data_IF_420681267729
#
_entry.id   IF_420681267729
#
_cell.length_a   1.000
_cell.length_b   1.000
_cell.length_c   1.000
_cell.angle_alpha   90.00
_cell.angle_beta   90.00
_cell.angle_gamma   90.00
#
_symmetry.space_group_name_H-M   'P 1'
#
loop_
_entity.id
_entity.type
_entity.pdbx_description
1 polymer ?
#
# COMPACT_ATOMS: atom_id res chain seq x y z
N UNK A 1 -22.33 30.95 11.94
CA UNK A 1 -21.82 30.24 12.54
C UNK A 1 -21.62 28.78 11.65
N UNK A 2 -20.70 28.24 11.51
CA UNK A 2 -19.94 26.49 10.91
C UNK A 2 -20.66 25.79 11.80
N UNK A 3 -21.45 25.13 10.98
CA UNK A 3 -21.84 23.73 11.89
C UNK A 3 -20.62 22.77 12.08
N UNK A 4 -20.19 22.14 12.53
CA UNK A 4 -18.81 21.14 12.49
C UNK A 4 -19.48 19.71 11.80
N UNK A 5 -18.96 19.50 10.77
CA UNK A 5 -19.24 18.26 10.26
C UNK A 5 -18.87 17.22 10.73
N UNK A 6 -19.99 16.29 11.54
CA UNK A 6 -19.51 14.92 12.73
C UNK A 6 -18.34 14.51 11.69
N UNK A 7 -17.06 14.18 12.50
CA UNK A 7 -16.31 13.65 11.90
C UNK A 7 -16.56 12.27 11.11
N UNK A 8 -16.53 11.46 9.91
CA UNK A 8 -17.27 10.13 9.46
C UNK A 8 -16.14 9.35 10.50
N UNK A 9 -17.45 8.28 11.04
CA UNK A 9 -17.01 7.13 11.56
C UNK A 9 -15.56 6.66 10.78
N UNK A 10 -14.46 5.91 11.55
CA UNK A 10 -13.26 5.26 10.75
C UNK A 10 -14.01 4.06 10.44
N UNK A 11 -13.72 3.71 9.40
CA UNK A 11 -14.04 1.88 8.92
C UNK A 11 -12.67 1.31 9.21
N UNK A 12 -12.95 0.25 9.44
CA UNK A 12 -12.10 -0.77 9.93
C UNK A 12 -12.71 -1.96 9.92
N UNK A 13 -11.79 -2.99 9.09
CA UNK A 13 -11.97 -4.08 9.19
C UNK A 13 -11.54 -5.15 10.12
N UNK A 14 -11.63 -6.52 10.92
CA UNK A 14 -10.79 -7.26 11.40
C UNK A 14 -10.45 -7.94 10.72
N UNK A 15 -9.14 -8.31 11.42
CA UNK A 15 -8.17 -9.40 11.02
C UNK A 15 -8.99 -10.60 9.95
N UNK A 16 -9.63 -11.44 10.54
CA UNK A 16 -10.33 -12.14 9.86
C UNK A 16 -11.23 -11.92 8.34
N UNK A 17 -11.70 -10.34 8.26
CA UNK A 17 -12.44 -9.94 7.47
C UNK A 17 -11.08 -9.08 6.48
N UNK A 18 -9.97 -8.82 6.80
CA UNK A 18 -9.07 -8.35 6.16
C UNK A 18 -7.86 -9.48 4.98
N UNK A 19 -7.64 -10.74 6.01
CA UNK A 19 -6.77 -11.22 5.44
C UNK A 19 -7.58 -11.91 3.93
N UNK A 20 -8.87 -12.47 3.95
CA UNK A 20 -9.69 -12.90 2.56
C UNK A 20 -9.17 -11.49 1.99
N UNK A 21 -9.46 -10.20 2.21
CA UNK A 21 -9.53 -9.16 0.54
C UNK A 21 -8.17 -9.16 0.34
N UNK A 22 -6.94 -9.64 1.63
CA UNK A 22 -5.81 -9.04 0.84
C UNK A 22 -5.01 -10.38 0.38
N UNK A 23 -5.57 -10.98 0.59
CA UNK A 23 -5.33 -12.64 -0.19
C UNK A 23 -6.15 -12.58 -1.84
N UNK A 24 -7.35 -12.26 -1.59
CA UNK A 24 -7.93 -12.33 -3.35
C UNK A 24 -7.25 -11.40 -4.10
N UNK A 25 -7.13 -9.60 -3.47
CA UNK A 25 -6.42 -8.83 -4.16
C UNK A 25 -4.92 -9.14 -4.83
N UNK A 26 -4.32 -9.89 -3.52
CA UNK A 26 -2.38 -10.27 -4.18
C UNK A 26 -2.32 -11.23 -4.98
N UNK A 27 -3.84 -11.99 -5.11
CA UNK A 27 -3.84 -13.55 -5.88
C UNK A 27 -3.48 -14.55 -4.89
N UNK A 28 -3.14 -14.52 -3.65
CA UNK A 28 -2.37 -15.39 -3.14
C UNK A 28 -3.38 -16.86 -2.66
N UNK A 29 -2.98 -18.42 -2.95
CA UNK A 29 -3.57 -19.29 -2.82
C UNK A 29 -4.15 -19.15 -1.51
N UNK A 30 -5.39 -20.08 -1.34
CA UNK A 30 -5.96 -20.37 -0.20
C UNK A 30 -5.15 -21.12 0.44
N UNK A 31 -4.30 -21.87 -0.10
CA UNK A 31 -3.30 -23.15 0.84
C UNK A 31 -2.48 -22.53 1.56
N UNK A 32 -1.86 -21.76 0.94
CA UNK A 32 -1.03 -20.49 1.92
C UNK A 32 -1.48 -20.06 2.93
N UNK A 33 -2.63 -19.31 3.15
CA UNK A 33 -3.42 -19.06 4.01
C UNK A 33 -2.87 -19.01 5.71
N UNK A 34 -1.92 -19.86 6.28
CA UNK A 34 -1.02 -19.86 7.29
C UNK A 34 0.23 -19.42 7.41
N UNK A 35 0.78 -19.61 6.48
CA UNK A 35 2.20 -18.20 6.14
C UNK A 35 1.94 -17.76 6.01
N UNK A 36 0.61 -16.82 4.94
CA UNK A 36 0.40 -15.60 4.72
C UNK A 36 0.24 -14.61 6.03
N UNK A 37 -0.86 -15.47 6.90
CA UNK A 37 -1.55 -15.13 8.17
C UNK A 37 -0.27 -14.66 9.10
N UNK A 38 1.19 -15.45 8.93
CA UNK A 38 1.90 -15.83 9.95
C UNK A 38 2.92 -14.20 9.19
N UNK A 39 3.15 -13.95 7.73
CA UNK A 39 3.54 -12.53 7.20
C UNK A 39 2.70 -11.49 7.28
N UNK A 40 1.78 -11.58 7.10
CA UNK A 40 0.82 -10.17 7.49
C UNK A 40 0.71 -9.66 9.01
N UNK A 41 1.07 -10.86 10.14
CA UNK A 41 1.62 -10.32 11.66
C UNK A 41 2.81 -9.50 11.59
N UNK A 42 3.86 -10.20 10.74
CA UNK A 42 4.77 -9.90 10.50
C UNK A 42 5.29 -8.73 10.08
N UNK A 43 4.59 -8.31 9.11
CA UNK A 43 4.51 -6.75 8.51
C UNK A 43 3.97 -5.70 9.05
N UNK A 44 2.60 -6.24 9.82
CA UNK A 44 1.86 -5.48 10.28
C UNK A 44 2.79 -4.79 11.93
N UNK A 45 3.77 -5.83 12.52
CA UNK A 45 4.97 -5.73 13.49
C UNK A 45 5.36 -3.80 13.05
N UNK A 46 6.10 -4.02 11.82
CA UNK A 46 7.26 -4.09 11.09
C UNK A 46 6.88 -2.50 10.30
N UNK A 47 5.24 -2.04 10.29
CA UNK A 47 4.75 -0.93 10.12
C UNK A 47 4.22 -0.23 10.94
N UNK A 48 4.11 -1.00 12.28
CA UNK A 48 3.11 -0.40 13.60
C UNK A 48 4.55 0.16 14.01
N UNK A 49 5.67 -0.55 13.67
CA UNK A 49 6.73 -0.03 14.90
C UNK A 49 7.42 1.05 14.28
N UNK A 50 6.91 2.06 13.34
CA UNK A 50 7.37 3.37 12.69
C UNK A 50 6.50 3.89 12.85
N UNK A 51 5.35 4.14 13.36
CA UNK A 51 3.86 5.33 13.32
C UNK A 51 3.81 5.25 14.96
N UNK A 52 4.88 6.40 15.21
CA UNK A 52 4.66 7.56 16.52
C UNK A 52 4.03 6.57 18.07
N UNK A 53 4.77 6.44 19.09
CA UNK A 53 4.78 6.13 20.32
C UNK A 53 2.90 6.79 20.94
N UNK A 54 2.49 7.37 20.65
CA UNK A 54 1.69 8.25 20.94
C UNK A 54 0.54 7.66 20.31
N UNK A 55 0.32 6.44 19.32
CA UNK A 55 -0.50 5.69 19.21
C UNK A 55 -1.27 4.33 20.45
N UNK A 56 -2.45 4.70 20.90
CA UNK A 56 -3.06 4.40 22.00
C UNK A 56 -3.07 2.59 21.37
N UNK A 57 -2.41 1.90 22.32
CA UNK A 57 -2.82 0.15 22.09
C UNK A 57 -3.73 -0.52 22.34
N UNK A 58 -4.23 0.24 20.90
CA UNK A 58 -5.87 0.09 20.70
C UNK A 58 -5.46 -2.02 19.64
N UNK A 59 -6.52 -2.47 19.17
CA UNK A 59 -6.61 -3.41 18.10
C UNK A 59 -6.75 -3.17 16.63
N UNK A 60 -5.65 -3.31 16.46
CA UNK A 60 -4.76 -2.50 15.09
C UNK A 60 -6.39 -2.79 13.75
N UNK A 61 -6.85 -1.95 13.48
CA UNK A 61 -7.79 -1.52 12.60
C UNK A 61 -7.09 -1.66 11.22
N UNK A 62 -8.15 -2.18 10.66
CA UNK A 62 -7.79 -2.62 8.69
C UNK A 62 -8.65 -1.89 8.44
N UNK A 63 -8.56 -0.25 8.19
CA UNK A 63 -8.84 0.72 7.46
C UNK A 63 -8.23 0.38 5.78
N UNK A 64 -8.52 1.68 5.07
CA UNK A 64 -8.55 1.03 3.67
C UNK A 64 -6.84 1.31 3.52
N UNK A 65 -6.11 2.38 3.92
CA UNK A 65 -4.46 2.75 4.09
C UNK A 65 -4.07 1.65 4.92
N UNK A 66 -4.41 0.79 5.93
CA UNK A 66 -3.50 -0.46 6.43
C UNK A 66 -3.80 -1.37 5.60
N UNK A 67 -4.87 -1.59 4.90
CA UNK A 67 -4.80 -2.60 3.60
C UNK A 67 -4.22 -2.28 2.46
N UNK A 68 -3.84 -1.51 1.64
CA UNK A 68 -3.37 -0.80 0.79
C UNK A 68 -1.52 -0.88 1.37
N UNK A 69 -1.42 -0.22 2.21
CA UNK A 69 0.34 -0.51 3.14
C UNK A 69 0.25 -2.34 2.91
N UNK A 70 -0.38 -2.82 3.43
CA UNK A 70 -0.07 -4.16 3.36
C UNK A 70 -0.03 -5.14 2.21
N UNK A 71 -0.90 -4.90 1.16
CA UNK A 71 -0.99 -5.36 0.17
C UNK A 71 -0.06 -4.68 -0.82
N UNK A 72 0.55 -3.71 -0.68
CA UNK A 72 1.79 -3.07 -1.41
C UNK A 72 3.06 -3.47 -1.11
N UNK A 73 3.34 -4.13 -0.20
CA UNK A 73 4.47 -4.72 1.01
C UNK A 73 4.74 -6.28 0.58
N UNK A 74 3.53 -6.74 0.47
CA UNK A 74 3.20 -8.25 -0.54
C UNK A 74 3.95 -7.89 -1.82
N UNK A 75 3.59 -7.20 -2.38
CA UNK A 75 3.82 -7.21 -4.00
C UNK A 75 5.32 -6.80 -4.18
N UNK A 76 5.50 -6.21 -2.81
CA UNK A 76 6.82 -5.74 -2.96
C UNK A 76 7.94 -6.87 -2.52
N UNK A 77 7.70 -7.77 -1.44
CA UNK A 77 7.92 -9.04 -1.63
C UNK A 77 8.22 -10.26 -2.30
N UNK A 78 7.08 -10.19 -2.78
CA UNK A 78 6.97 -11.21 -4.44
C UNK A 78 7.72 -10.60 -5.46
N UNK A 79 7.97 -9.47 -5.15
CA UNK A 79 8.87 -9.15 -6.39
C UNK A 79 10.58 -8.95 -5.54
N UNK A 80 10.60 -9.88 -4.29
CA UNK A 80 12.17 -10.40 -4.02
C UNK A 80 12.56 -9.34 -3.37
N UNK A 81 11.97 -8.42 -2.81
CA UNK A 81 12.44 -7.21 -1.36
C UNK A 81 12.03 -8.52 -0.33
N UNK A 82 12.94 -7.97 0.40
CA UNK A 82 12.80 -8.49 2.24
C UNK A 82 11.73 -7.42 2.88
N UNK A 83 10.76 -8.58 3.74
CA UNK A 83 9.77 -7.65 4.61
C UNK A 83 9.98 -6.40 5.08
N UNK A 84 11.77 -6.17 5.96
CA UNK A 84 12.07 -5.42 6.71
C UNK A 84 11.75 -4.13 5.78
N UNK A 85 12.47 -4.06 4.24
CA UNK A 85 12.87 -3.04 3.51
C UNK A 85 11.27 -2.62 3.12
N UNK A 86 10.87 -3.71 2.27
CA UNK A 86 8.82 -3.78 1.50
C UNK A 86 8.55 -2.70 2.74
N UNK A 87 8.34 -3.10 4.34
CA UNK A 87 7.62 -2.20 5.10
C UNK A 87 8.21 -0.56 5.01
N UNK A 88 9.43 -0.63 4.75
CA UNK A 88 10.02 0.88 5.23
C UNK A 88 9.69 1.37 3.75
N UNK A 89 9.77 1.10 2.69
CA UNK A 89 9.31 1.69 1.33
C UNK A 89 7.96 2.37 2.00
N UNK A 90 7.26 1.31 2.52
CA UNK A 90 5.66 1.46 2.50
C UNK A 90 5.66 2.64 3.53
N UNK A 91 6.13 2.76 4.54
CA UNK A 91 6.23 3.75 5.37
C UNK A 91 7.31 5.17 5.11
N UNK A 92 8.31 5.00 4.43
CA UNK A 92 8.97 6.32 4.36
C UNK A 92 9.08 7.15 3.01
N UNK A 93 7.93 6.34 2.38
CA UNK A 93 7.52 6.41 0.55
C UNK A 93 6.10 6.70 0.58
N UNK A 94 5.13 7.10 1.39
CA UNK A 94 4.21 6.80 1.42
C UNK A 94 3.24 8.06 0.75
N UNK A 95 4.01 9.28 0.52
CA UNK A 95 3.18 10.75 0.48
C UNK A 95 3.69 10.10 -1.33
N UNK A 96 4.59 9.45 -1.78
CA UNK A 96 4.58 9.04 -3.34
C UNK A 96 3.87 8.37 -3.59
N UNK A 97 3.93 7.01 -3.05
CA UNK A 97 2.53 5.61 -3.06
C UNK A 97 1.72 5.79 -2.93
N UNK A 98 0.90 6.66 -2.17
CA UNK A 98 -0.59 6.55 -1.91
C UNK A 98 -1.10 6.96 -2.78
N UNK A 99 -0.95 8.75 -3.89
CA UNK A 99 -1.49 8.78 -4.73
C UNK A 99 -1.38 7.72 -5.88
N UNK A 100 -0.63 7.18 -5.74
CA UNK A 100 -0.26 6.19 -7.14
C UNK A 100 -1.34 4.79 -7.49
N UNK A 101 -1.69 4.40 -5.70
CA UNK A 101 -2.00 3.14 -5.39
C UNK A 101 -3.67 3.52 -5.47
N UNK A 102 -3.73 5.46 -5.36
CA UNK A 102 -5.15 5.87 -5.65
C UNK A 102 -5.54 5.16 -7.11
N UNK A 103 -4.80 6.01 -8.06
CA UNK A 103 -4.77 6.22 -9.30
C UNK A 103 -5.10 4.96 -9.95
N UNK A 104 -3.87 3.58 -9.15
CA UNK A 104 -4.46 2.03 -9.23
C UNK A 104 -5.65 1.82 -9.32
N UNK A 105 -6.47 2.12 -8.18
CA UNK A 105 -7.68 1.87 -8.28
C UNK A 105 -8.45 1.83 -9.28
N UNK A 106 -8.31 3.14 -9.91
CA UNK A 106 -8.99 3.24 -11.39
C UNK A 106 -10.72 2.50 -11.44
N UNK A 107 -11.42 1.66 -12.14
CA UNK A 107 -12.51 1.66 -12.09
C UNK A 107 -13.46 1.04 -10.59
N UNK A 108 -12.73 0.92 -9.74
CA UNK A 108 -12.78 0.70 -8.51
C UNK A 108 -13.52 1.98 -7.20
N UNK A 109 -12.82 2.87 -8.02
CA UNK A 109 -13.03 3.63 -7.03
C UNK A 109 -14.94 5.14 -7.59
N UNK A 110 -15.64 4.91 -6.71
CA UNK A 110 -16.97 6.00 -6.89
C UNK A 110 -16.84 6.68 -8.09
N UNK A 111 -17.89 6.99 -8.98
CA UNK A 111 -18.24 7.67 -10.05
C UNK A 111 -18.10 9.11 -9.14
N UNK A 112 -18.69 9.03 -8.30
CA UNK A 112 -19.36 10.44 -7.22
C UNK A 112 -17.47 10.90 -6.97
N UNK A 113 -17.19 9.91 -6.50
CA UNK A 113 -15.44 10.34 -6.05
C UNK A 113 -14.87 10.79 -7.26
N UNK A 114 -15.01 10.27 -8.27
CA UNK A 114 -13.52 10.88 -9.72
C UNK A 114 -14.58 12.33 -10.19
N UNK A 115 -15.87 11.92 -10.17
CA UNK A 115 -16.74 13.26 -10.67
C UNK A 115 -15.78 14.85 -9.71
N UNK A 116 -15.60 14.39 -8.36
CA UNK A 116 -14.91 15.71 -7.64
C UNK A 116 -13.61 15.69 -7.39
N UNK A 117 -12.68 14.73 -7.44
CA UNK A 117 -11.42 14.61 -7.53
C UNK A 117 -11.09 13.89 -8.94
N UNK A 118 -9.78 15.21 -8.90
CA UNK A 118 -8.91 14.67 -10.45
C UNK A 118 -7.64 13.34 -10.04
N UNK A 119 -7.55 12.22 -10.49
CA UNK A 119 -6.78 11.54 -10.30
C UNK A 119 -6.20 11.33 -11.68
N UNK A 120 -4.66 11.32 -11.16
CA UNK A 120 -3.91 11.01 -12.03
C UNK A 120 -3.58 9.56 -12.77
N UNK A 121 -3.28 9.55 -13.93
CA UNK A 121 -2.81 8.36 -14.78
C UNK A 121 -1.68 7.33 -14.04
N UNK A 122 -0.77 8.25 -13.12
CA UNK A 122 0.58 7.40 -12.83
C UNK A 122 0.18 6.22 -11.94
N UNK A 123 0.41 5.08 -12.46
CA UNK A 123 -0.28 3.59 -11.72
C UNK A 123 1.01 2.68 -11.53
N UNK A 124 2.51 2.81 -11.94
CA UNK A 124 3.33 2.12 -12.10
C UNK A 124 4.54 2.91 -11.17
N UNK A 125 4.62 2.35 -10.35
CA UNK A 125 5.58 2.32 -8.94
C UNK A 125 6.87 1.70 -9.94
N UNK A 126 8.09 2.37 -9.97
CA UNK A 126 9.47 2.06 -9.96
C UNK A 126 10.50 2.64 -9.20
N UNK A 127 11.26 1.18 -8.47
CA UNK A 127 11.86 1.59 -7.55
C UNK A 127 13.55 1.10 -7.82
N UNK A 128 14.39 2.40 -7.65
CA UNK A 128 15.26 2.12 -7.96
C UNK A 128 16.20 0.86 -7.25
N UNK A 129 17.08 -0.27 -8.32
CA UNK A 129 17.80 -1.46 -7.00
C UNK A 129 18.93 -0.81 -6.86
N UNK A 130 19.51 0.29 -6.61
CA UNK A 130 20.60 0.27 -5.40
C UNK A 130 20.47 -0.09 -4.18
N UNK A 131 19.44 0.46 -3.88
CA UNK A 131 19.05 -0.79 -2.36
C UNK A 131 18.87 -2.30 -2.75
N UNK A 132 18.33 -2.99 -3.32
CA UNK A 132 18.91 -4.18 -3.77
C UNK A 132 20.40 -4.72 -4.09
N UNK A 133 20.80 -3.82 -4.57
CA UNK A 133 22.26 -3.97 -4.54
C UNK A 133 22.94 -4.25 -3.22
N UNK A 134 22.67 -3.60 -2.44
CA UNK A 134 23.49 -3.28 -0.95
C UNK A 134 23.04 -4.47 -0.49
N UNK A 135 21.31 -4.90 -0.15
CA UNK A 135 21.24 -6.16 0.28
C UNK A 135 21.75 -7.16 -0.05
N UNK A 136 22.36 -7.30 -1.15
CA UNK A 136 23.03 -8.51 -1.23
C UNK A 136 24.53 -8.56 -0.95
N UNK A 137 25.16 -7.79 -0.18
CA UNK A 137 26.41 -7.49 0.57
C UNK A 137 26.07 -7.40 2.07
N UNK A 138 24.57 -7.39 2.56
CA UNK A 138 24.79 -7.36 4.08
C UNK A 138 23.64 -8.44 4.45
N UNK A 139 22.88 -9.60 3.55
CA UNK A 139 22.40 -10.64 3.73
C UNK A 139 23.23 -11.60 4.53
N UNK A 140 24.48 -11.22 5.11
CA UNK A 140 25.06 -12.31 6.35
C UNK A 140 24.57 -11.62 7.90
N UNK A 141 23.77 -10.82 8.17
CA UNK A 141 22.83 -10.70 9.39
C UNK A 141 21.51 -9.93 8.71
N UNK A 142 20.39 -10.71 9.55
CA UNK A 142 18.92 -10.27 10.10
C UNK A 142 18.88 -8.84 10.13
N UNK A 143 19.59 -7.89 10.54
CA UNK A 143 19.69 -6.56 11.03
C UNK A 143 19.16 -5.45 10.05
N UNK A 144 18.31 -5.02 10.85
CA UNK A 144 17.57 -4.12 9.80
C UNK A 144 18.78 -3.20 8.85
N UNK A 145 18.17 -3.07 7.65
CA UNK A 145 18.74 -2.06 6.54
C UNK A 145 18.58 -0.91 7.10
N UNK A 146 19.53 -0.43 7.74
CA UNK A 146 19.60 1.33 8.11
C UNK A 146 20.04 2.39 6.91
N UNK A 147 20.50 2.18 5.50
CA UNK A 147 20.83 2.58 4.31
C UNK A 147 20.07 3.10 3.64
N UNK A 148 20.18 4.33 3.09
CA UNK A 148 19.22 5.37 2.53
C UNK A 148 17.86 4.51 1.60
N UNK A 149 16.78 4.45 1.60
CA UNK A 149 15.94 4.16 0.46
C UNK A 149 16.55 4.88 -0.94
N UNK A 150 16.91 3.60 -2.06
CA UNK A 150 16.13 3.76 -3.30
C UNK A 150 15.21 4.74 -3.43
N UNK A 151 15.26 5.56 -4.87
CA UNK A 151 14.26 6.27 -5.51
C UNK A 151 13.16 5.59 -5.45
N UNK A 152 11.69 6.59 -5.45
CA UNK A 152 10.65 5.69 -6.27
C UNK A 152 10.29 6.93 -6.87
N UNK A 153 9.78 6.11 -8.41
CA UNK A 153 9.47 7.04 -9.64
C UNK A 153 8.00 6.50 -9.47
N UNK A 154 7.14 7.43 -9.69
CA UNK A 154 5.78 7.04 -10.24
C UNK A 154 5.67 7.54 -11.92
N UNK A 155 4.74 6.86 -12.83
CA UNK A 155 4.45 6.75 -14.20
C UNK A 155 3.47 6.55 -14.76
N UNK A 156 3.12 7.01 -15.60
CA UNK A 156 2.24 6.64 -16.30
C UNK A 156 2.28 4.92 -17.27
N UNK A 157 1.60 4.17 -17.33
CA UNK A 157 1.67 2.57 -18.25
C UNK A 157 2.61 3.29 -19.49
N UNK A 158 1.64 4.85 -20.40
CA UNK A 158 2.59 4.95 -21.37
C UNK A 158 4.07 5.30 -21.20
N UNK A 159 4.68 5.68 -20.38
CA UNK A 159 5.61 6.45 -19.81
C UNK A 159 6.94 5.38 -19.55
N UNK A 160 6.17 3.96 -18.88
CA UNK A 160 7.21 2.80 -18.50
C UNK A 160 8.38 2.68 -19.72
N UNK A 161 7.98 2.31 -20.96
CA UNK A 161 9.07 2.20 -21.66
C UNK A 161 10.58 3.08 -21.79
N UNK A 162 10.59 4.47 -21.29
CA UNK A 162 11.15 5.47 -21.17
C UNK A 162 11.74 5.23 -20.06
N UNK A 163 11.35 4.58 -18.95
CA UNK A 163 11.93 4.50 -17.32
C UNK A 163 13.28 3.79 -17.25
N UNK A 164 13.71 3.03 -18.14
CA UNK A 164 14.98 2.62 -18.60
C UNK A 164 15.96 3.31 -18.34
N UNK A 165 15.82 4.61 -18.93
CA UNK A 165 16.74 5.74 -18.77
C UNK A 165 17.07 6.57 -17.39
N UNK A 166 16.13 6.80 -17.18
CA UNK A 166 15.91 7.54 -15.59
C UNK A 166 16.79 6.66 -14.77
N UNK A 167 16.55 5.84 -13.83
CA UNK A 167 17.42 4.58 -12.95
C UNK A 167 18.56 4.32 -13.02
N UNK A 168 18.96 3.97 -14.65
CA UNK A 168 19.95 4.04 -14.91
C UNK A 168 20.67 2.40 -14.72
N UNK A 169 19.90 1.84 -14.58
CA UNK A 169 20.21 0.51 -13.75
C UNK A 169 19.25 -0.92 -13.43
N UNK A 170 18.93 -1.69 -12.84
CA UNK A 170 17.74 -2.55 -12.48
C UNK A 170 17.07 -1.83 -11.48
N UNK A 171 15.76 -2.24 -11.39
CA UNK A 171 14.37 -1.44 -11.26
C UNK A 171 13.46 -2.74 -10.81
N UNK A 172 13.02 -2.13 -9.55
CA UNK A 172 11.60 -3.34 -9.14
C UNK A 172 10.41 -2.39 -9.96
N UNK A 173 9.49 -3.18 -10.77
CA UNK A 173 8.12 -2.51 -11.23
C UNK A 173 7.14 -2.99 -10.46
N UNK A 174 6.38 -2.02 -10.22
CA UNK A 174 4.90 -2.67 -9.23
C UNK A 174 3.99 -1.95 -10.06
N UNK A 175 3.05 -2.89 -10.72
CA UNK A 175 1.62 -1.77 -11.55
C UNK A 175 0.72 -1.90 -10.02
N UNK A 176 0.05 -0.92 -9.71
CA UNK A 176 -0.83 -0.37 -8.26
C UNK A 176 -2.37 -1.15 -9.10
N UNK A 177 -2.34 -1.21 -10.63
CA UNK A 177 -3.56 -2.00 -11.28
C UNK A 177 -4.05 -3.42 -10.96
N UNK A 178 -3.22 -3.75 -10.60
CA UNK A 178 -2.92 -5.73 -10.41
C UNK A 178 -3.39 -6.00 -9.15
N UNK A 179 -4.04 -5.16 -7.82
CA UNK A 179 -4.25 -5.60 -6.42
C UNK A 179 -5.24 -4.09 -6.02
N UNK A 180 -5.16 -2.89 -6.09
CA UNK A 180 -5.96 -1.79 -5.75
C UNK A 180 -6.69 -2.09 -6.01
N UNK A 181 -7.97 -2.31 -7.33
CA UNK A 181 -9.12 -2.27 -7.11
C UNK A 181 -9.95 -3.63 -6.60
N UNK A 182 -9.24 -4.74 -6.26
CA UNK A 182 -9.70 -6.07 -5.14
C UNK A 182 -9.65 -5.10 -3.76
N UNK A 183 -8.42 -4.44 -3.59
CA UNK A 183 -8.44 -3.79 -2.77
C UNK A 183 -9.44 -2.80 -2.58
N UNK A 184 -9.82 -1.90 -2.93
CA UNK A 184 -10.54 -1.08 -2.76
C UNK A 184 -12.25 -1.34 -2.50
N UNK A 185 -12.77 -2.87 -3.82
CA UNK A 185 -14.02 -3.45 -3.86
C UNK A 185 -13.88 -4.53 -2.66
N UNK A 186 -13.36 -5.09 -2.09
CA UNK A 186 -12.59 -5.92 -0.58
C UNK A 186 -13.25 -5.08 0.44
N UNK A 187 -12.86 -3.93 0.59
CA UNK A 187 -12.98 -3.23 1.87
C UNK A 187 -14.59 -2.55 1.64
N UNK A 188 -14.84 -2.10 0.62
CA UNK A 188 -15.95 -1.48 0.66
C UNK A 188 -17.43 -2.58 0.92
N UNK A 189 -16.98 -3.53 0.80
CA UNK A 189 -18.04 -4.72 0.51
C UNK A 189 -18.35 -5.19 1.90
N UNK A 190 -16.59 -5.23 2.50
CA UNK A 190 -16.69 -5.83 3.85
C UNK A 190 -17.19 -5.26 4.87
N UNK A 191 -17.02 -4.11 4.62
CA UNK A 191 -17.67 -3.08 6.06
C UNK A 191 -18.77 -2.39 5.04
N UNK A 192 -19.67 -2.68 4.22
CA UNK A 192 -20.81 -2.50 3.40
C UNK A 192 -20.69 -0.93 3.85
N UNK A 193 -19.99 -0.50 3.23
CA UNK A 193 -19.26 0.97 3.13
C UNK A 193 -20.11 1.55 1.69
N UNK A 194 -21.16 3.03 2.32
CA UNK A 194 -21.71 4.06 1.81
C UNK A 194 -20.69 4.72 0.81
N UNK A 195 -21.26 4.83 -0.59
CA UNK A 195 -20.34 6.05 -0.98
C UNK A 195 -19.78 6.87 -0.46
N UNK A 196 -20.37 8.12 0.35
CA UNK A 196 -19.65 8.86 1.09
C UNK A 196 -18.76 8.76 2.18
N UNK A 197 -18.61 7.27 2.93
CA UNK A 197 -18.02 6.80 3.77
C UNK A 197 -16.14 5.71 2.80
N UNK A 198 -16.96 5.33 1.64
CA UNK A 198 -15.34 4.93 1.05
C UNK A 198 -14.73 6.54 0.74
N UNK A 199 -15.66 7.24 0.16
CA UNK A 199 -14.85 8.33 -0.38
C UNK A 199 -14.11 9.31 0.61
N UNK A 200 -14.30 9.33 1.96
CA UNK A 200 -13.59 9.70 2.92
C UNK A 200 -12.45 8.55 3.22
N UNK A 201 -12.32 7.21 3.59
CA UNK A 201 -11.39 6.72 3.40
C UNK A 201 -10.03 6.55 2.26
N UNK A 202 -10.99 6.99 1.19
CA UNK A 202 -9.84 7.08 -0.48
C UNK A 202 -9.29 8.66 -0.40
N UNK A 203 -9.69 9.43 0.49
CA UNK A 203 -8.96 11.08 0.54
C UNK A 203 -8.09 10.34 1.81
N UNK A 204 -8.32 9.65 2.71
CA UNK A 204 -7.49 9.01 3.58
C UNK A 204 -5.81 8.21 2.67
N UNK A 205 -6.12 7.98 2.33
CA UNK A 205 -5.26 6.76 1.46
C UNK A 205 -4.60 7.92 0.59
N UNK A 206 -4.88 9.25 -0.43
CA UNK A 206 -4.36 10.08 -0.73
C UNK A 206 -3.17 10.62 0.00
N UNK A 207 -3.81 11.05 1.38
CA UNK A 207 -3.14 12.38 2.31
C UNK A 207 -2.62 11.76 3.40
N UNK A 208 -2.79 10.51 4.10
CA UNK A 208 -2.21 10.14 5.21
C UNK A 208 -0.74 10.31 5.44
N UNK A 209 0.03 10.95 6.01
CA UNK A 209 1.39 10.95 6.34
C UNK A 209 2.38 10.29 7.44
#
# INVERSE_FOLDING_TARGET
>A
MTIARPAAPLLALRFSQAIPVIMAACQIEPSARTAFNARIRQLQRLIASHVDDDRPSGPLAYGLVELAQLATAIRLMAAFMVPTLAARYVIERWEILGPALLAGAGPALPVDYTARRTIGDATILVIAGNALADLGQQGRHDERYAGALGDVEVVAPAELPGVSKILGGTCLILDATAYMPGIVQGFAKAVSATGPELAHELDRLRFTR
#
